data_IF_772715575086
#
_entry.id   IF_772715575086
#
_cell.length_a   1.000
_cell.length_b   1.000
_cell.length_c   1.000
_cell.angle_alpha   90.00
_cell.angle_beta   90.00
_cell.angle_gamma   90.00
#
_symmetry.space_group_name_H-M   'P 1'
#
loop_
_entity.id
_entity.type
_entity.pdbx_description
1 polymer ?
#
# COMPACT_ATOMS: atom_id res chain seq x y z
N UNK A 1 -30.18 3.07 -0.41
CA UNK A 1 -29.57 2.01 -1.39
C UNK A 1 -28.31 0.79 -0.61
N UNK A 2 -28.17 -0.33 -0.48
CA UNK A 2 -27.42 -0.83 0.34
C UNK A 2 -26.40 -1.79 -0.47
N UNK A 3 -25.05 -1.56 -0.47
CA UNK A 3 -23.97 -2.05 -1.20
C UNK A 3 -23.09 -1.92 -0.99
N UNK A 4 -22.54 -2.86 -0.68
CA UNK A 4 -20.78 -2.60 0.09
C UNK A 4 -20.19 -2.19 -0.88
N UNK A 5 -19.18 -1.64 -0.14
CA UNK A 5 -18.62 -0.18 -1.57
C UNK A 5 -17.03 0.48 -0.63
N UNK A 6 -16.05 0.65 -1.48
CA UNK A 6 -15.19 1.44 -0.72
C UNK A 6 -14.29 2.06 -1.62
N UNK A 7 -13.05 2.84 -1.13
CA UNK A 7 -12.39 3.59 -2.26
C UNK A 7 -10.88 3.50 -1.77
N UNK A 8 -10.11 3.97 -3.02
CA UNK A 8 -8.84 3.67 -3.34
C UNK A 8 -8.15 5.13 -3.62
N UNK A 9 -7.42 5.85 -2.98
CA UNK A 9 -7.13 6.64 -3.87
C UNK A 9 -5.72 6.86 -3.16
N UNK A 10 -4.81 6.94 -4.25
CA UNK A 10 -3.14 6.98 -4.47
C UNK A 10 -3.29 8.50 -5.16
N UNK A 11 -1.93 8.66 -3.72
CA UNK A 11 -1.93 10.44 -3.47
C UNK A 11 -0.54 10.78 -4.47
N UNK A 12 -0.67 11.48 -5.08
CA UNK A 12 0.63 12.37 -6.06
C UNK A 12 1.59 12.50 -4.91
N UNK A 13 3.25 11.99 -4.49
CA UNK A 13 3.95 12.81 -3.54
C UNK A 13 5.07 13.45 -4.63
N UNK A 14 5.62 14.55 -3.56
CA UNK A 14 6.61 15.71 -4.37
C UNK A 14 7.43 15.94 -3.28
N UNK A 15 8.77 16.06 -3.08
CA UNK A 15 9.70 16.77 -2.08
C UNK A 15 10.09 18.36 -2.72
N UNK A 16 9.65 19.65 -2.18
CA UNK A 16 9.44 20.08 -2.61
C UNK A 16 11.00 20.77 -2.67
N UNK A 17 11.97 21.68 -3.26
CA UNK A 17 13.39 21.63 -3.41
C UNK A 17 14.31 20.34 -3.27
N UNK A 18 13.93 18.70 -3.79
CA UNK A 18 14.59 18.08 -3.94
C UNK A 18 13.70 17.08 -5.50
N UNK A 19 14.30 17.60 -6.43
CA UNK A 19 13.53 16.42 -7.15
C UNK A 19 13.95 15.40 -7.61
N UNK A 20 14.83 14.87 -7.28
CA UNK A 20 15.94 13.44 -7.42
C UNK A 20 15.19 12.43 -5.99
N UNK A 21 14.54 13.15 -5.42
CA UNK A 21 13.49 11.92 -4.09
C UNK A 21 13.26 11.07 -4.84
N UNK A 22 13.00 10.26 -4.07
CA UNK A 22 12.59 8.80 -4.70
C UNK A 22 11.27 8.67 -3.93
N UNK A 23 10.27 8.27 -4.60
CA UNK A 23 9.04 8.45 -4.46
C UNK A 23 8.69 7.31 -3.69
N UNK A 24 8.91 6.25 -3.72
CA UNK A 24 8.37 4.67 -3.25
C UNK A 24 9.14 5.15 -1.62
N UNK A 25 10.72 5.65 -1.57
CA UNK A 25 11.23 6.35 0.04
C UNK A 25 10.20 7.07 0.35
N UNK A 26 10.07 8.01 -0.23
CA UNK A 26 9.12 8.85 0.07
C UNK A 26 7.69 8.55 0.80
N UNK A 27 7.48 7.98 0.09
CA UNK A 27 5.60 7.46 0.30
C UNK A 27 5.89 6.62 1.76
N UNK A 28 7.09 5.54 1.57
CA UNK A 28 7.13 4.58 2.75
C UNK A 28 7.32 5.78 3.98
N UNK A 29 8.02 6.39 4.08
CA UNK A 29 7.87 7.62 5.45
C UNK A 29 6.54 8.26 5.77
N UNK A 30 5.67 8.36 4.41
CA UNK A 30 4.27 8.86 4.95
C UNK A 30 3.78 8.41 5.81
N UNK A 31 3.52 6.41 5.55
CA UNK A 31 2.58 5.55 6.32
C UNK A 31 3.45 5.11 7.27
N UNK A 32 4.44 4.98 7.13
CA UNK A 32 5.44 5.15 8.45
C UNK A 32 5.17 6.06 9.83
N UNK A 33 5.10 7.35 9.67
CA UNK A 33 5.22 8.41 9.97
C UNK A 33 3.99 8.27 11.00
N UNK A 34 2.86 7.99 9.90
CA UNK A 34 0.88 8.11 10.60
C UNK A 34 1.21 6.82 11.23
N UNK A 35 1.59 5.79 11.02
CA UNK A 35 1.18 4.46 11.72
C UNK A 35 2.53 4.97 13.16
N UNK A 36 3.56 5.16 13.24
CA UNK A 36 3.91 5.85 14.38
C UNK A 36 3.00 6.38 15.23
N UNK A 37 2.47 8.04 14.67
CA UNK A 37 1.59 9.04 15.42
C UNK A 37 0.42 8.45 15.90
N UNK A 38 0.24 7.46 15.39
CA UNK A 38 -1.24 6.71 15.68
C UNK A 38 -0.78 5.52 16.25
N UNK A 39 0.31 5.30 17.00
CA UNK A 39 0.74 4.52 17.84
C UNK A 39 -0.07 2.57 17.48
N UNK A 40 0.19 3.05 15.89
CA UNK A 40 -0.02 1.33 15.24
C UNK A 40 0.35 0.30 15.78
N UNK A 41 0.13 -0.88 16.31
CA UNK A 41 1.28 -2.17 16.55
C UNK A 41 2.08 -2.60 15.55
N UNK A 42 2.96 -2.69 15.50
CA UNK A 42 4.01 -3.70 14.40
C UNK A 42 2.96 -4.86 13.93
N UNK A 43 2.29 -5.46 14.63
CA UNK A 43 1.14 -6.80 14.93
C UNK A 43 0.36 -6.58 13.32
N UNK A 44 0.07 -5.66 13.37
CA UNK A 44 -1.38 -4.67 12.18
C UNK A 44 -0.13 -4.49 11.04
N UNK A 45 0.81 -4.98 10.29
CA UNK A 45 1.41 -4.53 9.24
C UNK A 45 1.36 -5.97 8.43
N UNK A 46 0.23 -5.63 7.40
CA UNK A 46 -0.37 -6.77 6.90
C UNK A 46 1.18 -6.68 5.43
N UNK A 47 1.18 -8.16 5.48
CA UNK A 47 2.51 -8.35 4.52
C UNK A 47 1.82 -8.95 3.43
N UNK A 48 2.22 -8.90 1.93
CA UNK A 48 1.91 -9.06 0.51
C UNK A 48 1.83 -10.53 0.59
N UNK A 49 0.47 -11.17 0.11
CA UNK A 49 0.87 -12.47 0.07
C UNK A 49 0.78 -12.97 -1.77
N UNK A 50 2.12 -13.64 -1.79
CA UNK A 50 2.25 -13.73 -3.36
C UNK A 50 1.89 -15.03 -4.15
N UNK A 51 1.75 -15.99 -2.56
CA UNK A 51 1.52 -17.16 -2.84
C UNK A 51 0.57 -18.07 -4.36
N UNK A 52 -0.12 -17.06 -4.76
CA UNK A 52 -0.90 -17.11 -6.00
C UNK A 52 -0.18 -17.10 -7.09
N UNK A 53 0.85 -16.00 -7.59
CA UNK A 53 1.67 -14.67 -8.04
C UNK A 53 3.07 -15.53 -8.41
N UNK A 54 3.60 -15.43 -9.90
CA UNK A 54 4.45 -16.22 -9.95
C UNK A 54 5.12 -14.83 -11.32
N UNK A 55 5.40 -13.98 -11.18
CA UNK A 55 5.66 -12.70 -11.91
C UNK A 55 6.23 -13.28 -13.35
N UNK A 56 6.96 -14.09 -13.06
CA UNK A 56 8.23 -14.20 -14.15
C UNK A 56 7.79 -16.00 -15.07
N UNK A 57 6.79 -16.15 -14.52
CA UNK A 57 6.06 -17.61 -15.11
C UNK A 57 4.66 -16.93 -15.89
N UNK A 58 5.00 -17.31 -17.37
CA UNK A 58 4.10 -16.96 -18.39
C UNK A 58 2.85 -17.76 -18.61
N UNK A 59 1.97 -17.40 -18.81
CA UNK A 59 0.95 -18.37 -19.10
C UNK A 59 0.43 -19.30 -20.44
N UNK A 60 1.87 -18.69 -21.55
CA UNK A 60 1.95 -19.34 -22.70
C UNK A 60 3.15 -20.84 -22.20
N UNK A 61 3.28 -20.54 -21.06
CA UNK A 61 4.03 -21.99 -20.77
C UNK A 61 5.70 -21.48 -20.82
N UNK A 62 6.08 -20.52 -20.74
CA UNK A 62 7.54 -19.81 -20.75
C UNK A 62 7.64 -19.28 -19.65
N UNK A 63 8.83 -19.28 -18.78
CA UNK A 63 9.64 -18.51 -17.36
C UNK A 63 10.70 -17.71 -17.61
N UNK A 64 10.42 -16.82 -17.17
CA UNK A 64 12.06 -15.56 -17.24
C UNK A 64 12.70 -15.64 -16.23
N UNK A 65 12.65 -16.55 -14.67
CA UNK A 65 13.51 -16.90 -14.13
C UNK A 65 14.60 -17.22 -14.66
N UNK A 66 15.89 -16.49 -14.27
CA UNK A 66 17.48 -17.30 -14.64
C UNK A 66 17.66 -17.90 -14.04
N UNK A 67 17.85 -19.36 -15.04
CA UNK A 67 18.79 -20.76 -13.89
C UNK A 67 19.64 -19.97 -13.03
N UNK A 68 19.57 -20.38 -11.69
CA UNK A 68 20.62 -20.32 -10.69
C UNK A 68 20.76 -18.60 -10.01
N UNK A 69 19.78 -18.18 -10.59
CA UNK A 69 19.56 -16.88 -9.35
C UNK A 69 18.29 -17.12 -8.15
N UNK A 70 19.12 -17.22 -7.11
CA UNK A 70 17.93 -17.45 -5.63
C UNK A 70 16.53 -16.09 -6.14
N UNK A 71 15.32 -16.49 -5.15
CA UNK A 71 14.80 -15.66 -5.23
C UNK A 71 14.87 -14.22 -4.85
N UNK A 72 14.76 -12.97 -5.14
CA UNK A 72 14.60 -12.10 -4.48
C UNK A 72 14.25 -12.71 -3.07
N UNK A 73 14.96 -11.69 -1.77
CA UNK A 73 14.73 -11.89 -0.81
C UNK A 73 13.62 -11.21 -0.57
N UNK A 74 12.28 -11.32 -0.17
CA UNK A 74 11.01 -10.50 0.45
C UNK A 74 11.09 -9.47 1.04
N UNK A 75 12.14 -9.97 2.58
CA UNK A 75 12.18 -9.26 3.40
C UNK A 75 13.16 -7.91 2.72
N UNK A 76 14.03 -7.51 1.48
CA UNK A 76 14.59 -6.59 1.07
C UNK A 76 13.57 -6.12 0.19
N UNK A 77 12.68 -6.31 -0.55
CA UNK A 77 11.59 -5.50 -1.44
C UNK A 77 10.73 -4.99 -0.36
N UNK A 78 10.47 -4.72 0.90
CA UNK A 78 9.72 -4.71 2.09
C UNK A 78 10.19 -3.19 2.31
N UNK A 79 11.19 -2.71 1.80
CA UNK A 79 11.78 -1.33 2.88
C UNK A 79 10.41 -0.30 1.65
N UNK A 80 9.95 -0.18 0.52
CA UNK A 80 9.27 0.21 -0.07
C UNK A 80 7.96 -0.36 -0.23
N UNK A 81 7.35 -1.05 0.58
CA UNK A 81 6.05 -1.79 0.93
C UNK A 81 5.23 -1.15 1.97
N UNK A 82 5.32 -0.25 2.81
CA UNK A 82 5.13 -0.23 4.21
C UNK A 82 3.51 -0.27 4.03
N UNK A 83 3.14 -0.87 4.92
CA UNK A 83 1.76 -1.22 4.54
C UNK A 83 0.96 -1.87 6.33
N UNK A 84 -0.22 -0.95 6.40
CA UNK A 84 -0.82 -0.81 7.69
C UNK A 84 -2.44 -0.53 7.74
N UNK A 85 -3.06 -1.42 8.41
CA UNK A 85 -4.39 -1.43 8.87
C UNK A 85 -4.95 -0.43 9.78
N UNK A 86 -5.18 0.70 9.76
CA UNK A 86 -6.06 1.63 10.54
C UNK A 86 -6.83 1.25 11.47
N UNK A 87 -6.72 1.95 12.32
CA UNK A 87 -7.56 1.91 13.61
C UNK A 87 -9.63 1.91 13.02
N UNK A 88 -9.86 2.81 12.27
CA UNK A 88 -10.92 2.73 11.18
C UNK A 88 -11.61 1.41 10.28
N UNK A 89 -10.46 0.61 10.27
CA UNK A 89 -10.56 -0.05 9.25
C UNK A 89 -9.94 -0.30 7.58
N UNK A 90 -9.56 1.23 7.76
CA UNK A 90 -8.46 1.72 6.16
C UNK A 90 -7.53 0.94 6.26
N UNK A 91 -6.76 1.07 4.98
CA UNK A 91 -5.73 0.67 5.14
C UNK A 91 -5.07 1.72 4.24
N UNK A 92 -3.49 1.93 4.89
CA UNK A 92 -2.74 3.10 4.43
C UNK A 92 -1.45 2.59 4.11
N UNK A 93 -1.01 2.33 2.79
CA UNK A 93 0.01 1.39 2.32
C UNK A 93 0.90 2.45 0.97
N UNK A 94 2.23 1.56 0.77
CA UNK A 94 2.74 2.30 -0.11
C UNK A 94 2.64 0.90 -1.62
N UNK A 95 1.63 2.02 -2.80
CA UNK A 95 1.33 1.36 -3.72
C UNK A 95 2.35 1.91 -4.57
N UNK A 96 3.54 1.11 -5.60
CA UNK A 96 4.89 1.22 -6.11
C UNK A 96 5.32 2.68 -5.22
N UNK A 97 4.90 3.59 -6.36
CA UNK A 97 6.09 5.10 -5.87
C UNK A 97 4.74 6.26 -5.13
N UNK A 98 3.33 5.41 -4.90
CA UNK A 98 2.36 6.57 -4.30
C UNK A 98 1.90 6.02 -2.89
N UNK A 99 1.96 6.65 -1.81
CA UNK A 99 1.35 6.65 -0.36
C UNK A 99 -0.32 6.32 -1.37
N UNK A 100 -1.36 5.26 -0.83
CA UNK A 100 -2.38 4.86 -0.72
C UNK A 100 -3.01 4.69 0.23
N UNK A 101 -4.47 5.61 0.43
CA UNK A 101 -5.30 4.78 0.97
C UNK A 101 -6.28 4.22 0.80
N UNK A 102 -7.07 3.19 1.06
CA UNK A 102 -7.93 2.35 1.13
C UNK A 102 -9.32 2.59 2.13
N UNK A 103 -10.62 3.06 1.66
CA UNK A 103 -11.10 3.77 2.49
C UNK A 103 -11.73 1.73 3.49
N UNK A 104 -12.82 1.70 4.94
CA UNK A 104 -13.24 0.75 4.85
C UNK A 104 -14.45 0.16 4.22
N UNK A 105 -14.52 -1.17 4.30
CA UNK A 105 -15.80 -1.23 3.52
C UNK A 105 -17.15 -0.82 4.29
N UNK A 106 -18.24 -0.09 3.30
CA UNK A 106 -19.12 0.86 4.05
C UNK A 106 -20.74 0.16 3.07
N UNK A 107 -21.61 0.35 3.28
CA UNK A 107 -22.80 0.18 3.00
C UNK A 107 -23.87 0.98 2.12
N UNK A 108 -23.42 2.24 1.64
CA UNK A 108 -23.78 3.48 1.30
C UNK A 108 -22.73 4.46 0.91
N UNK A 109 -23.06 5.40 0.07
CA UNK A 109 -22.33 6.45 -1.21
C UNK A 109 -21.35 7.24 0.04
N UNK A 110 -22.93 8.09 0.79
CA UNK A 110 -22.51 9.17 1.98
C UNK A 110 -21.42 8.56 2.88
N UNK A 111 -21.17 7.00 3.69
CA UNK A 111 -20.29 6.67 4.55
C UNK A 111 -19.11 6.42 3.99
N UNK A 112 -19.04 6.35 2.14
CA UNK A 112 -17.85 6.13 1.27
C UNK A 112 -17.09 7.26 1.07
N UNK A 113 -17.99 8.66 1.10
CA UNK A 113 -17.52 10.30 0.93
C UNK A 113 -17.01 10.44 2.21
N UNK A 114 -17.45 9.86 3.36
CA UNK A 114 -17.05 10.51 5.08
C UNK A 114 -15.42 9.76 4.78
N UNK A 115 -15.53 8.52 4.91
CA UNK A 115 -14.20 7.79 5.18
C UNK A 115 -13.36 7.73 4.18
N UNK A 116 -13.93 8.23 2.90
CA UNK A 116 -12.75 9.12 2.31
C UNK A 116 -12.13 10.36 2.33
N UNK A 117 -13.13 10.93 2.77
CA UNK A 117 -12.74 12.34 3.33
C UNK A 117 -11.82 12.59 4.56
N UNK A 118 -11.81 11.05 5.51
CA UNK A 118 -11.17 11.00 6.54
C UNK A 118 -9.87 11.02 5.96
N UNK A 119 -9.63 9.73 4.65
CA UNK A 119 -8.07 9.44 4.34
C UNK A 119 -7.62 10.81 4.04
N UNK A 120 -8.12 12.25 3.32
CA UNK A 120 -7.41 13.58 3.23
C UNK A 120 -7.09 13.83 4.93
N UNK A 121 -7.17 13.08 5.75
CA UNK A 121 -6.52 14.49 7.21
C UNK A 121 -5.59 13.32 7.57
N UNK A 122 -5.34 11.75 7.26
CA UNK A 122 -4.14 10.81 7.70
C UNK A 122 -2.87 11.22 7.17
#
# INVERSE_FOLDING_TARGET
MRRIMGTEVEYAITVPGDPTANPVLTSTQVVLAYAAAAEIPRARRARWDYEVESPLRDARGFDLGAPGVPPSDPDVEDLGAANVILTNGARLYVDHAHPEYSAPEVTNARDAVIWDKAGERI
#
